data_IF_593932799964
#
_entry.id   IF_593932799964
#
_cell.length_a   1.000
_cell.length_b   1.000
_cell.length_c   1.000
_cell.angle_alpha   90.00
_cell.angle_beta   90.00
_cell.angle_gamma   90.00
#
_symmetry.space_group_name_H-M   'P 1'
#
loop_
_entity.id
_entity.type
_entity.pdbx_description
1 polymer ?
#
# COMPACT_ATOMS: atom_id res chain seq x y z
N UNK A 1 -14.20 10.14 10.28
CA UNK A 1 -15.02 10.13 9.53
C UNK A 1 -15.29 8.72 8.77
N UNK A 2 -14.84 8.56 7.94
CA UNK A 2 -14.71 6.87 6.99
C UNK A 2 -13.86 5.88 7.06
N UNK A 3 -12.99 6.61 7.76
CA UNK A 3 -12.06 5.38 8.18
C UNK A 3 -12.28 5.09 9.86
N UNK A 4 -13.19 5.69 10.47
CA UNK A 4 -13.56 5.82 11.78
C UNK A 4 -14.87 5.01 11.98
N UNK A 5 -15.79 5.20 11.00
CA UNK A 5 -16.89 4.10 10.53
C UNK A 5 -16.63 2.99 9.98
N UNK A 6 -15.40 2.43 9.08
CA UNK A 6 -15.31 1.09 8.52
C UNK A 6 -14.42 0.35 10.02
N UNK A 7 -13.71 0.95 11.05
CA UNK A 7 -13.25 0.61 12.19
C UNK A 7 -14.17 0.34 12.86
N UNK A 8 -15.06 1.03 13.31
CA UNK A 8 -15.80 0.59 14.67
C UNK A 8 -17.02 0.11 14.62
N UNK A 9 -17.50 0.64 13.44
CA UNK A 9 -19.17 0.24 13.31
C UNK A 9 -19.03 -1.09 12.01
N UNK A 10 -18.12 -1.27 11.26
CA UNK A 10 -18.06 -2.16 10.35
C UNK A 10 -16.88 -3.00 11.29
N UNK A 11 -16.34 -2.81 11.63
CA UNK A 11 -15.08 -4.02 12.19
C UNK A 11 -14.26 -4.18 11.78
N UNK A 12 -13.99 -3.47 10.44
CA UNK A 12 -12.49 -3.56 9.64
C UNK A 12 -11.09 -3.76 10.32
N UNK A 13 -10.56 -4.97 10.49
CA UNK A 13 -9.36 -5.03 10.99
C UNK A 13 -7.88 -4.53 10.55
N UNK A 14 -8.47 -4.68 9.06
CA UNK A 14 -7.35 -4.07 7.88
C UNK A 14 -7.92 -3.07 7.02
N UNK A 15 -7.33 -2.27 6.91
CA UNK A 15 -7.62 -1.03 6.02
C UNK A 15 -6.25 -0.66 5.04
N UNK A 16 -6.91 -0.95 3.34
CA UNK A 16 -5.95 -0.43 2.83
C UNK A 16 -6.87 0.71 1.89
N UNK A 17 -5.88 1.95 1.11
CA UNK A 17 -6.12 2.99 1.09
C UNK A 17 -5.64 2.99 -0.43
N UNK A 18 -7.08 2.49 -1.77
CA UNK A 18 -5.87 3.00 -2.96
C UNK A 18 -5.70 4.56 -2.94
N UNK A 19 -5.04 4.82 -3.73
CA UNK A 19 -4.79 6.60 -4.09
C UNK A 19 -4.32 6.64 -5.40
N UNK A 20 -4.05 7.91 -5.67
CA UNK A 20 -3.77 8.58 -6.86
C UNK A 20 -3.30 9.18 -6.76
N UNK A 21 -2.47 10.03 -5.13
CA UNK A 21 -2.51 11.54 -5.36
C UNK A 21 -0.96 11.95 -5.50
N UNK A 22 -0.22 10.85 -5.85
CA UNK A 22 0.81 11.15 -5.60
C UNK A 22 1.82 11.01 -4.33
N UNK A 23 3.18 10.27 -4.66
CA UNK A 23 4.49 9.71 -3.71
C UNK A 23 4.29 10.96 -2.24
N UNK A 24 4.67 12.30 -2.52
CA UNK A 24 4.45 13.11 -1.57
C UNK A 24 3.12 13.14 -1.20
N UNK A 25 2.24 13.58 -1.41
CA UNK A 25 0.79 13.43 -0.92
C UNK A 25 0.30 12.38 -0.07
N UNK A 26 0.76 11.39 -0.70
CA UNK A 26 0.32 9.78 -0.18
C UNK A 26 1.59 9.98 1.49
N UNK A 27 2.32 10.54 1.32
CA UNK A 27 3.43 10.40 2.38
C UNK A 27 2.80 11.32 3.41
N UNK A 28 2.26 12.36 2.83
CA UNK A 28 1.78 13.81 3.60
C UNK A 28 0.59 12.29 4.45
N UNK A 29 -0.16 12.38 3.75
CA UNK A 29 -1.28 11.75 3.99
C UNK A 29 -1.54 10.68 5.03
N UNK A 30 -0.56 9.68 4.92
CA UNK A 30 0.26 8.57 5.38
C UNK A 30 0.39 8.74 7.25
N UNK A 31 0.91 9.94 7.30
CA UNK A 31 1.13 10.77 8.31
C UNK A 31 -0.11 11.18 9.39
N UNK A 32 -1.10 11.63 8.76
CA UNK A 32 -2.19 12.29 9.25
C UNK A 32 -3.23 11.56 9.42
N UNK A 33 -3.69 10.26 8.79
CA UNK A 33 -4.39 9.48 8.67
C UNK A 33 -4.27 8.48 9.91
N UNK A 34 -5.10 8.38 11.20
CA UNK A 34 -5.23 7.46 11.88
C UNK A 34 -6.40 6.01 11.37
N UNK A 35 -5.93 5.18 11.31
CA UNK A 35 -6.38 3.82 11.01
C UNK A 35 -6.73 2.92 9.76
N UNK A 36 -5.56 3.78 9.16
CA UNK A 36 -5.47 3.19 7.40
C UNK A 36 -4.04 2.06 7.58
N UNK A 37 -3.60 1.05 7.21
CA UNK A 37 -2.91 -0.03 7.64
C UNK A 37 -2.00 0.40 6.38
N UNK A 38 -2.46 -0.04 5.28
CA UNK A 38 -1.39 0.13 4.04
C UNK A 38 -2.18 1.25 2.62
N UNK A 39 -1.41 2.38 1.92
CA UNK A 39 -1.48 2.71 0.94
C UNK A 39 -0.87 2.47 -0.12
N UNK A 40 -1.45 2.06 -0.77
CA UNK A 40 -1.06 1.41 -2.38
C UNK A 40 -1.08 3.24 -3.28
N UNK A 41 -0.17 3.22 -3.56
CA UNK A 41 -0.35 4.44 -4.22
C UNK A 41 -0.07 4.39 -5.84
N UNK A 42 0.06 5.62 -6.36
CA UNK A 42 0.11 5.87 -7.89
C UNK A 42 0.95 7.85 -8.55
N UNK A 43 0.39 7.87 -9.97
CA UNK A 43 0.37 9.00 -10.09
C UNK A 43 1.80 9.22 -10.34
N UNK A 44 2.48 9.70 -9.45
CA UNK A 44 3.99 10.59 -9.67
C UNK A 44 5.12 9.23 -10.06
N UNK A 45 4.49 8.50 -10.41
CA UNK A 45 5.30 6.84 -11.34
C UNK A 45 6.84 6.61 -10.36
N UNK A 46 6.85 7.11 -9.15
CA UNK A 46 7.82 6.33 -8.39
C UNK A 46 7.99 4.94 -8.24
N UNK A 47 9.11 4.57 -8.08
CA UNK A 47 9.30 2.88 -7.18
C UNK A 47 9.74 2.93 -6.44
N UNK A 48 8.93 2.50 -5.19
CA UNK A 48 9.19 2.18 -3.93
C UNK A 48 10.26 0.66 -3.71
N UNK A 49 11.39 0.31 -3.77
CA UNK A 49 12.14 -0.74 -3.94
C UNK A 49 11.67 -1.81 -2.33
N UNK A 50 11.41 -1.15 -1.64
CA UNK A 50 10.94 -1.60 -0.16
C UNK A 50 9.76 -0.31 0.31
N UNK A 51 8.74 -0.99 0.93
CA UNK A 51 8.07 0.03 1.60
C UNK A 51 8.28 1.31 2.21
N UNK A 52 7.61 2.50 2.12
CA UNK A 52 8.00 3.18 3.33
C UNK A 52 6.77 3.00 4.23
N UNK A 53 7.83 2.82 5.90
CA UNK A 53 6.74 2.44 6.77
C UNK A 53 6.53 4.33 7.75
N UNK A 54 5.39 4.83 7.57
CA UNK A 54 4.79 6.00 8.15
C UNK A 54 4.01 5.68 9.43
N UNK A 55 4.93 5.61 10.54
CA UNK A 55 3.97 5.06 11.78
C UNK A 55 3.73 3.63 11.95
N UNK A 56 2.23 3.64 11.86
CA UNK A 56 1.52 2.07 11.20
C UNK A 56 1.68 1.71 10.34
N UNK A 57 1.25 2.74 9.11
CA UNK A 57 1.22 2.97 7.68
C UNK A 57 2.14 2.58 6.54
N UNK A 58 1.82 1.27 6.22
CA UNK A 58 2.69 0.91 4.83
C UNK A 58 2.35 1.80 3.41
N UNK A 59 3.80 2.37 3.11
CA UNK A 59 3.16 2.91 1.71
C UNK A 59 4.01 2.71 0.68
N UNK A 60 3.13 2.14 -0.30
CA UNK A 60 3.49 1.26 -1.40
C UNK A 60 3.48 2.07 -3.02
N UNK A 61 4.61 2.14 -3.95
CA UNK A 61 4.34 2.88 -5.30
C UNK A 61 4.69 1.34 -6.02
N UNK A 62 4.42 1.75 -7.18
CA UNK A 62 4.34 -0.09 -8.46
C UNK A 62 5.20 0.85 -9.70
N UNK A 63 5.37 2.05 -9.89
CA UNK A 63 5.85 2.58 -10.97
C UNK A 63 5.18 3.05 -12.29
N UNK A 64 5.44 2.44 -13.39
CA UNK A 64 4.55 2.82 -13.84
C UNK A 64 4.47 2.16 -15.33
N UNK A 65 3.46 1.90 -16.46
CA UNK A 65 3.66 1.09 -17.19
C UNK A 65 3.84 -0.48 -17.20
N UNK A 66 3.33 -0.45 -16.57
CA UNK A 66 3.04 -2.51 -15.81
C UNK A 66 4.90 -2.74 -15.93
N UNK A 67 5.73 -2.20 -15.39
CA UNK A 67 7.39 -2.71 -15.35
C UNK A 67 7.20 -3.73 -14.16
N UNK A 68 6.41 -3.39 -13.30
CA UNK A 68 6.13 -4.50 -12.08
C UNK A 68 4.95 -4.77 -11.62
N UNK A 69 4.72 -5.66 -11.39
CA UNK A 69 3.46 -6.18 -10.38
C UNK A 69 4.21 -6.11 -8.83
N UNK A 70 3.43 -5.09 -7.96
CA UNK A 70 3.80 -5.15 -6.61
C UNK A 70 2.91 -6.52 -5.79
N UNK A 71 3.96 -6.90 -5.26
CA UNK A 71 3.34 -8.03 -4.48
C UNK A 71 3.67 -7.67 -2.84
N UNK A 72 2.84 -7.50 -2.39
CA UNK A 72 2.73 -7.47 -0.55
C UNK A 72 2.41 -8.57 0.20
N UNK A 73 2.74 -9.18 0.95
CA UNK A 73 2.05 -10.27 1.74
C UNK A 73 2.18 -9.87 3.11
N UNK A 74 1.18 -10.27 3.64
CA UNK A 74 0.90 -9.36 5.17
C UNK A 74 0.74 -10.35 6.14
N UNK A 75 1.46 -10.23 7.33
CA UNK A 75 1.03 -10.92 8.46
C UNK A 75 0.00 -10.11 9.22
N UNK A 76 -0.86 -11.34 9.75
CA UNK A 76 -1.70 -10.70 10.82
C UNK A 76 -2.30 -11.43 11.95
N UNK A 77 -2.27 -10.37 13.20
CA UNK A 77 -2.42 -11.03 14.20
C UNK A 77 -3.25 -10.21 14.71
N UNK A 78 -4.07 -10.69 16.00
CA UNK A 78 -4.94 -9.92 16.84
C UNK A 78 -5.31 -9.09 16.04
N UNK A 79 -6.27 -8.92 14.63
CA UNK A 79 -6.52 -7.98 13.95
C UNK A 79 -5.46 -6.35 13.47
N UNK A 80 -3.90 -6.99 13.97
CA UNK A 80 -2.77 -6.30 13.33
C UNK A 80 -1.62 -6.45 12.41
N UNK A 81 -1.31 -5.95 11.93
CA UNK A 81 -0.08 -6.06 10.73
C UNK A 81 1.17 -6.54 11.92
N UNK A 82 1.22 -7.91 11.92
CA UNK A 82 2.55 -7.99 12.59
C UNK A 82 4.15 -8.30 11.80
N UNK A 83 3.66 -8.38 10.67
CA UNK A 83 5.15 -8.42 9.93
C UNK A 83 4.78 -8.37 8.08
N UNK A 84 5.52 -7.82 7.62
CA UNK A 84 5.65 -7.86 6.18
C UNK A 84 6.72 -8.44 4.85
N UNK A 85 5.81 -8.76 4.11
CA UNK A 85 7.02 -9.58 2.87
C UNK A 85 6.79 -8.79 1.48
N UNK A 86 7.56 -7.89 0.99
CA UNK A 86 7.42 -7.28 -0.23
C UNK A 86 8.41 -7.66 -1.35
N UNK A 87 7.57 -7.62 -3.01
CA UNK A 87 8.49 -7.40 -3.88
C UNK A 87 8.26 -6.83 -4.83
N UNK A 88 8.88 -6.16 -5.70
CA UNK A 88 8.24 -5.82 -7.03
C UNK A 88 8.89 -6.86 -8.09
N UNK A 89 7.93 -7.31 -8.51
CA UNK A 89 8.18 -8.06 -9.96
C UNK A 89 7.92 -7.51 -10.97
N UNK A 90 9.28 -7.71 -11.33
CA UNK A 90 9.80 -7.51 -13.20
C UNK A 90 8.44 -8.22 -14.07
N UNK A 91 7.70 -7.33 -14.66
CA UNK A 91 6.88 -7.82 -16.18
C UNK A 91 7.89 -7.67 -17.50
N UNK A 92 8.32 -9.20 -17.55
CA UNK A 92 9.08 -8.72 -18.79
C UNK A 92 8.31 -9.76 -19.70
N UNK A 93 8.10 -8.93 -21.00
CA UNK A 93 7.91 -9.57 -22.43
C UNK A 93 7.59 -11.01 -22.63
N UNK A 94 9.09 -11.35 -22.80
CA UNK A 94 9.12 -12.96 -22.60
C UNK A 94 8.63 -13.92 -22.00
N UNK A 95 8.28 -13.32 -20.79
CA UNK A 95 7.29 -14.47 -19.80
C UNK A 95 6.17 -14.14 -19.96
N UNK A 96 5.41 -13.37 -20.60
CA UNK A 96 3.90 -13.11 -20.76
C UNK A 96 3.11 -14.14 -22.16
N UNK A 97 2.87 -14.96 -22.08
CA UNK A 97 2.27 -15.43 -23.03
C UNK A 97 0.61 -14.94 -23.50
N UNK A 98 0.56 -14.35 -25.15
CA UNK A 98 -1.16 -13.57 -25.02
C UNK A 98 -2.31 -13.91 -24.70
#
# INVERSE_FOLDING_TARGET
QEIDRLRQEEGIEILILLSHMGYEQDRVMAGQLNGVDVIVGGHSHDILWQPEQIGKTLLLQGGSHGKFLGKLDLEISQGIVSGFDHELIPVLAERVEP
#
